data_IF_598242952871
#
_entry.id   IF_598242952871
#
_cell.length_a   1.000
_cell.length_b   1.000
_cell.length_c   1.000
_cell.angle_alpha   90.00
_cell.angle_beta   90.00
_cell.angle_gamma   90.00
#
_symmetry.space_group_name_H-M   'P 1'
#
loop_
_entity.id
_entity.type
_entity.pdbx_description
1 polymer ?
#
# COMPACT_ATOMS: atom_id res chain seq x y z
N UNK A 1 -36.76 -11.38 -37.50
CA UNK A 1 -36.38 -10.86 -39.05
C UNK A 1 -35.39 -9.81 -39.10
N UNK A 2 -34.07 -9.99 -39.56
CA UNK A 2 -32.86 -8.50 -39.71
C UNK A 2 -33.18 -8.01 -41.17
N UNK A 3 -32.53 -6.72 -41.20
CA UNK A 3 -31.13 -6.53 -42.01
C UNK A 3 -30.38 -6.07 -41.28
N UNK A 4 -29.05 -6.20 -40.94
CA UNK A 4 -27.70 -6.30 -41.89
C UNK A 4 -27.17 -5.03 -43.07
N UNK A 5 -26.95 -4.01 -42.50
CA UNK A 5 -25.89 -3.90 -43.37
C UNK A 5 -24.45 -3.44 -42.98
N UNK A 6 -23.03 -3.35 -43.70
CA UNK A 6 -22.22 -3.37 -43.50
C UNK A 6 -21.33 -1.70 -43.96
N UNK A 7 -20.37 -1.28 -43.44
CA UNK A 7 -19.41 -0.95 -44.19
C UNK A 7 -17.79 -0.74 -43.07
N UNK A 8 -16.81 -1.30 -43.65
CA UNK A 8 -15.82 -0.84 -42.85
C UNK A 8 -14.85 0.11 -43.69
N UNK A 9 -13.63 0.44 -43.46
CA UNK A 9 -13.39 1.88 -44.44
C UNK A 9 -11.85 2.07 -42.79
N UNK A 10 -10.75 1.34 -43.80
CA UNK A 10 -9.23 1.22 -43.29
C UNK A 10 -8.55 2.58 -44.33
N UNK A 11 -7.91 3.50 -43.39
CA UNK A 11 -6.94 4.61 -44.25
C UNK A 11 -5.55 4.17 -42.91
N UNK A 12 -4.48 3.60 -43.49
CA UNK A 12 -3.83 4.49 -43.83
C UNK A 12 -3.15 4.89 -43.90
N UNK A 13 -1.94 5.31 -43.22
CA UNK A 13 -0.52 5.01 -43.21
C UNK A 13 0.12 6.05 -44.45
N UNK A 14 1.25 7.06 -43.30
CA UNK A 14 2.32 7.44 -43.81
C UNK A 14 3.20 8.27 -42.62
N UNK A 15 4.15 7.53 -42.13
CA UNK A 15 5.36 7.47 -42.82
C UNK A 15 6.41 8.64 -43.32
N UNK A 16 7.10 9.13 -42.74
CA UNK A 16 8.51 10.16 -43.16
C UNK A 16 9.21 10.23 -41.70
N UNK A 17 10.76 9.44 -41.49
CA UNK A 17 11.34 9.80 -42.31
C UNK A 17 12.37 11.27 -42.27
N UNK A 18 13.29 11.46 -42.31
CA UNK A 18 14.69 11.08 -41.71
C UNK A 18 14.99 12.04 -40.87
N UNK A 19 17.19 11.49 -40.49
CA UNK A 19 17.90 11.12 -40.64
C UNK A 19 18.97 11.20 -39.98
N UNK A 20 20.19 10.56 -40.71
CA UNK A 20 21.43 10.22 -39.77
C UNK A 20 22.88 12.06 -39.86
N UNK A 21 23.18 11.82 -38.59
CA UNK A 21 24.75 12.01 -39.20
C UNK A 21 26.04 11.59 -37.85
N UNK A 22 26.84 10.89 -38.01
CA UNK A 22 27.76 10.22 -36.96
C UNK A 22 28.90 11.44 -37.47
N UNK A 23 29.35 11.64 -36.27
CA UNK A 23 30.74 12.66 -35.78
C UNK A 23 31.67 11.94 -35.24
N UNK A 24 32.26 11.46 -36.25
CA UNK A 24 33.97 10.83 -35.63
C UNK A 24 34.75 11.99 -34.52
N UNK A 25 35.82 11.71 -34.01
CA UNK A 25 37.19 12.94 -33.78
C UNK A 25 38.14 11.88 -33.40
N UNK A 26 38.81 11.53 -33.67
CA UNK A 26 40.27 11.84 -34.33
C UNK A 26 40.78 11.50 -32.33
N UNK A 27 41.39 10.39 -32.14
CA UNK A 27 42.40 10.14 -31.41
C UNK A 27 43.52 11.04 -31.54
N UNK A 28 44.15 11.58 -30.26
CA UNK A 28 45.63 11.84 -29.99
C UNK A 28 46.42 11.02 -28.98
N UNK A 29 47.91 10.63 -29.36
CA UNK A 29 48.81 9.85 -28.31
C UNK A 29 49.26 10.48 -27.66
N UNK A 30 49.23 11.24 -25.98
CA UNK A 30 50.37 11.55 -25.38
C UNK A 30 50.84 10.78 -24.26
N UNK A 31 52.04 10.04 -24.25
CA UNK A 31 53.01 9.62 -24.02
C UNK A 31 52.71 9.99 -22.19
N UNK A 32 52.42 9.49 -21.11
CA UNK A 32 52.27 10.66 -19.94
C UNK A 32 52.68 9.33 -18.52
N UNK A 33 54.01 9.20 -18.49
CA UNK A 33 54.62 8.26 -17.44
C UNK A 33 54.21 8.35 -15.57
N UNK A 34 53.55 7.26 -15.17
CA UNK A 34 53.53 7.06 -13.41
C UNK A 34 52.90 7.39 -12.60
N UNK A 35 51.91 7.19 -12.20
CA UNK A 35 51.52 7.26 -10.84
C UNK A 35 50.97 6.07 -10.15
N UNK A 36 51.26 5.23 -9.36
CA UNK A 36 50.61 3.58 -9.11
C UNK A 36 49.40 4.42 -7.94
N UNK A 37 48.33 4.43 -8.17
CA UNK A 37 47.20 4.21 -7.65
C UNK A 37 46.06 3.24 -7.93
N UNK A 38 46.32 2.15 -7.37
CA UNK A 38 45.83 1.03 -6.76
C UNK A 38 44.61 1.56 -6.29
N UNK A 39 43.47 1.77 -7.18
CA UNK A 39 42.07 2.01 -6.88
C UNK A 39 41.64 0.40 -6.31
N UNK A 40 42.18 -0.06 -4.65
CA UNK A 40 41.28 -0.95 -4.43
C UNK A 40 39.39 -0.79 -4.32
N UNK A 41 39.16 -1.55 -4.95
CA UNK A 41 37.82 -1.46 -5.51
C UNK A 41 37.30 -2.23 -4.50
N UNK A 42 37.35 -2.34 -2.79
CA UNK A 42 36.73 -2.09 -1.74
C UNK A 42 35.20 -2.37 -2.17
N UNK A 43 34.77 -3.55 -2.01
CA UNK A 43 32.95 -3.57 -2.19
C UNK A 43 32.61 -2.89 -1.24
N UNK A 44 31.70 -1.72 -0.95
CA UNK A 44 31.07 -1.25 0.03
C UNK A 44 30.16 -2.04 0.39
N UNK A 45 30.69 -2.98 1.75
CA UNK A 45 29.78 -3.65 2.31
C UNK A 45 28.52 -2.92 3.07
N UNK A 46 27.55 -2.81 2.56
CA UNK A 46 26.17 -1.72 3.10
C UNK A 46 26.20 -2.34 4.35
N UNK A 47 26.58 -1.28 5.00
CA UNK A 47 26.36 -1.40 6.78
C UNK A 47 24.73 -2.36 6.69
N UNK A 48 24.86 -3.62 7.39
CA UNK A 48 23.93 -4.60 8.26
C UNK A 48 23.57 -3.64 8.73
N UNK A 49 21.76 -3.39 8.21
CA UNK A 49 20.87 -2.77 9.58
C UNK A 49 21.43 -2.88 11.01
N UNK A 50 21.44 -2.04 11.54
CA UNK A 50 21.58 -2.29 13.27
C UNK A 50 20.62 -3.09 14.15
N UNK A 51 20.44 -3.40 14.71
CA UNK A 51 19.01 -4.22 15.48
C UNK A 51 18.21 -3.58 15.56
N UNK A 52 17.14 -3.86 15.00
CA UNK A 52 15.64 -2.93 15.14
C UNK A 52 15.36 -2.40 16.52
N UNK A 53 15.99 -1.04 17.53
CA UNK A 53 16.25 -0.89 18.45
C UNK A 53 14.69 -0.59 18.95
N UNK A 54 14.67 -1.21 20.12
CA UNK A 54 13.12 -1.23 20.47
C UNK A 54 12.96 0.01 21.98
N UNK A 55 12.54 0.87 20.93
CA UNK A 55 12.08 1.85 21.65
C UNK A 55 10.91 1.36 22.48
N UNK A 56 11.02 2.11 23.70
CA UNK A 56 10.53 1.57 25.28
C UNK A 56 9.10 2.93 25.07
N UNK A 57 8.25 2.39 23.85
CA UNK A 57 7.06 3.26 23.89
C UNK A 57 6.24 3.03 24.94
N UNK A 58 5.71 3.77 25.71
CA UNK A 58 4.67 3.80 26.71
C UNK A 58 3.59 2.79 26.63
N UNK A 59 3.39 2.05 27.32
CA UNK A 59 2.77 0.53 27.03
C UNK A 59 0.84 0.95 26.12
N UNK A 60 1.20 1.30 24.71
CA UNK A 60 0.15 1.20 24.03
C UNK A 60 -0.84 0.19 23.81
N UNK A 61 -2.12 0.28 24.38
CA UNK A 61 -3.09 -0.53 24.60
C UNK A 61 -3.09 -1.52 23.00
N UNK A 62 -2.36 -2.73 23.45
CA UNK A 62 -2.57 -3.37 22.09
C UNK A 62 -3.61 -4.81 22.53
N UNK A 63 -4.85 -4.82 21.41
CA UNK A 63 -5.44 -5.84 21.44
C UNK A 63 -5.37 -6.84 20.21
N UNK A 64 -5.39 -7.85 21.05
CA UNK A 64 -5.09 -9.20 18.86
C UNK A 64 -6.35 -10.02 19.23
N UNK A 65 -6.70 -9.84 17.56
CA UNK A 65 -8.38 -10.42 17.81
C UNK A 65 -8.53 -11.02 16.31
N UNK A 66 -9.70 -11.68 15.66
CA UNK A 66 -9.65 -11.50 14.74
C UNK A 66 -10.25 -10.31 13.98
N UNK A 67 -10.24 -10.00 12.93
CA UNK A 67 -10.56 -8.83 12.24
C UNK A 67 -11.67 -9.17 10.69
N UNK A 68 -12.51 -8.60 10.53
CA UNK A 68 -13.11 -8.88 9.13
C UNK A 68 -13.57 -7.62 8.66
N UNK A 69 -14.24 -7.58 7.16
CA UNK A 69 -14.34 -6.57 6.29
C UNK A 69 -15.83 -6.03 6.10
N UNK A 70 -16.29 -4.90 5.84
CA UNK A 70 -17.69 -4.89 5.09
C UNK A 70 -17.22 -3.58 3.37
N UNK A 71 -18.02 -3.77 2.98
CA UNK A 71 -18.36 -3.21 1.53
C UNK A 71 -19.64 -2.92 1.03
N UNK A 72 -20.15 -3.09 0.07
CA UNK A 72 -21.26 -2.41 -0.74
C UNK A 72 -22.39 -2.33 -0.53
N UNK A 73 -22.90 -3.22 0.43
CA UNK A 73 -23.88 -3.60 0.99
C UNK A 73 -24.10 -1.94 2.41
N UNK A 74 -23.30 -1.85 2.60
CA UNK A 74 -23.35 -0.87 3.68
C UNK A 74 -22.55 0.90 3.18
N UNK A 75 -22.47 1.06 1.52
CA UNK A 75 -22.00 1.71 1.43
C UNK A 75 -22.95 3.04 1.45
N UNK A 76 -22.86 4.16 1.11
CA UNK A 76 -23.22 5.46 1.29
C UNK A 76 -24.36 5.68 2.89
N UNK A 77 -24.31 4.56 3.37
CA UNK A 77 -25.18 4.87 4.88
C UNK A 77 -24.46 4.73 5.94
N UNK A 78 -24.91 5.90 6.87
CA UNK A 78 -24.94 6.81 8.25
C UNK A 78 -24.09 5.48 8.90
N UNK A 79 -22.94 5.99 9.31
CA UNK A 79 -21.72 5.49 10.31
C UNK A 79 -22.55 5.80 11.44
N UNK A 80 -21.72 5.46 13.32
CA UNK A 80 -22.03 5.65 14.23
C UNK A 80 -21.24 7.25 14.42
N UNK A 81 -20.82 7.87 13.70
CA UNK A 81 -19.96 9.00 13.77
C UNK A 81 -21.00 10.34 13.08
N UNK A 82 -22.16 9.65 11.82
CA UNK A 82 -22.72 10.54 11.21
C UNK A 82 -22.52 10.80 9.96
N UNK A 83 -21.12 10.29 9.86
CA UNK A 83 -21.16 10.47 8.40
C UNK A 83 -20.91 9.42 7.63
N UNK A 84 -21.15 9.13 6.12
CA UNK A 84 -22.07 8.29 5.11
C UNK A 84 -20.42 7.29 5.28
N UNK A 85 -20.63 5.89 5.05
CA UNK A 85 -19.50 4.84 4.89
C UNK A 85 -19.59 4.92 3.40
N UNK A 86 -17.86 5.40 3.59
CA UNK A 86 -16.99 5.17 2.10
C UNK A 86 -16.47 4.18 2.43
N UNK A 87 -16.81 2.74 1.69
CA UNK A 87 -16.01 1.38 1.45
C UNK A 87 -14.42 1.37 0.75
N UNK A 88 -14.24 2.41 -0.06
CA UNK A 88 -13.05 2.79 -1.01
C UNK A 88 -12.39 3.48 -0.23
N UNK A 89 -12.52 4.05 0.97
CA UNK A 89 -11.52 4.58 2.36
C UNK A 89 -11.15 3.51 3.10
N UNK A 90 -9.41 3.96 3.15
CA UNK A 90 -8.65 2.48 4.03
C UNK A 90 -8.80 2.75 5.29
N UNK A 91 -9.33 4.30 5.64
CA UNK A 91 -8.83 5.20 7.00
C UNK A 91 -10.38 4.81 7.66
N UNK A 92 -10.98 4.27 7.73
CA UNK A 92 -12.02 3.94 7.80
C UNK A 92 -12.69 2.62 8.81
N UNK A 93 -13.00 2.29 9.75
CA UNK A 93 -13.03 1.01 11.08
C UNK A 93 -13.50 0.93 12.08
N UNK A 94 -14.31 0.28 11.78
CA UNK A 94 -15.35 -0.28 12.99
C UNK A 94 -15.28 -0.69 14.21
N UNK A 95 -14.58 0.06 15.55
CA UNK A 95 -14.65 -0.96 16.51
C UNK A 95 -15.50 -0.89 18.10
N UNK A 96 -15.42 -1.79 18.40
CA UNK A 96 -16.70 -2.01 19.34
C UNK A 96 -16.28 -1.23 21.11
N UNK A 97 -15.04 -0.96 21.33
CA UNK A 97 -15.38 -0.10 22.43
C UNK A 97 -14.41 1.23 22.13
N UNK A 98 -13.32 0.77 21.08
CA UNK A 98 -12.48 2.31 21.44
C UNK A 98 -13.53 3.88 20.94
N UNK A 99 -12.99 5.14 21.34
CA UNK A 99 -13.70 6.25 21.25
C UNK A 99 -13.74 6.34 19.82
N UNK A 100 -14.62 7.05 19.11
CA UNK A 100 -14.60 7.55 17.98
C UNK A 100 -13.62 8.53 17.45
N UNK A 101 -13.28 8.68 16.55
CA UNK A 101 -11.40 9.60 16.25
C UNK A 101 -10.32 8.32 16.66
N UNK A 102 -10.07 7.48 17.57
CA UNK A 102 -8.97 7.17 17.76
C UNK A 102 -8.40 6.67 16.44
N UNK A 103 -7.50 7.30 16.52
CA UNK A 103 -6.46 6.95 15.75
C UNK A 103 -5.88 5.20 15.87
N UNK A 104 -5.87 4.14 15.05
CA UNK A 104 -5.09 2.73 15.21
C UNK A 104 -4.20 2.61 14.60
N UNK A 105 -3.28 1.74 14.33
CA UNK A 105 -2.55 1.27 13.19
C UNK A 105 -2.79 -0.98 13.91
N UNK A 106 -3.59 -1.22 12.53
CA UNK A 106 -3.71 -2.44 12.64
C UNK A 106 -3.22 -3.34 11.71
N UNK A 107 -2.15 -4.30 12.06
CA UNK A 107 -1.54 -5.09 11.29
C UNK A 107 -2.03 -6.72 11.40
N UNK A 108 -2.20 -6.91 10.17
CA UNK A 108 -2.22 -8.17 9.75
C UNK A 108 -1.27 -9.20 10.26
N UNK A 109 -1.57 -10.41 10.98
CA UNK A 109 -0.54 -11.24 11.45
C UNK A 109 -0.15 -12.59 10.72
N UNK A 110 -0.59 -12.80 9.64
CA UNK A 110 -0.45 -13.64 8.74
C UNK A 110 0.29 -13.23 8.07
N UNK A 111 0.34 -11.74 7.21
CA UNK A 111 1.62 -11.01 6.24
C UNK A 111 2.52 -10.13 6.92
N UNK A 112 2.11 -9.70 7.97
CA UNK A 112 3.18 -8.49 8.60
C UNK A 112 2.48 -7.26 7.88
N UNK A 113 1.75 -7.15 6.93
CA UNK A 113 1.37 -5.61 6.58
C UNK A 113 0.53 -4.96 7.43
N UNK A 114 0.42 -3.91 7.66
CA UNK A 114 -0.15 -2.94 8.32
C UNK A 114 -0.62 -1.50 7.69
N UNK A 115 -1.12 -1.25 8.71
CA UNK A 115 -2.48 -0.12 8.25
C UNK A 115 -2.48 0.90 10.00
N UNK A 116 -3.10 2.51 9.06
CA UNK A 116 -3.15 3.51 9.62
C UNK A 116 -4.85 3.83 9.37
N UNK A 117 -5.88 3.58 10.40
CA UNK A 117 -6.90 4.29 10.17
C UNK A 117 -7.80 4.87 11.78
N UNK A 118 -8.89 4.93 11.29
CA UNK A 118 -9.42 5.78 12.54
C UNK A 118 -10.67 5.11 12.45
N UNK A 119 -11.01 4.80 13.88
CA UNK A 119 -12.56 4.46 14.40
C UNK A 119 -13.47 5.35 14.06
N UNK A 120 -14.36 4.65 12.82
CA UNK A 120 -15.55 5.82 12.76
C UNK A 120 -16.63 5.12 13.19
N UNK A 121 -16.63 3.75 13.29
CA UNK A 121 -17.87 3.63 13.71
C UNK A 121 -17.92 2.24 14.48
N UNK A 122 -19.12 1.88 14.39
CA UNK A 122 -19.42 0.53 16.07
C UNK A 122 -19.58 -0.38 15.54
N UNK A 123 -19.40 -2.33 16.39
CA UNK A 123 -19.33 -2.87 15.79
C UNK A 123 -17.52 -3.18 15.43
N UNK A 124 -17.64 -4.95 14.98
CA UNK A 124 -18.23 -6.19 14.84
C UNK A 124 -19.09 -6.72 16.11
N UNK A 125 -20.37 -6.98 15.86
CA UNK A 125 -21.18 -7.25 17.06
C UNK A 125 -21.04 -9.01 17.54
N UNK A 126 -20.21 -9.53 16.80
CA UNK A 126 -20.00 -10.74 17.03
C UNK A 126 -19.16 -11.03 17.59
N UNK A 127 -18.89 -12.47 18.56
CA UNK A 127 -17.58 -13.06 19.12
C UNK A 127 -17.02 -13.01 18.77
N UNK A 128 -15.84 -12.79 18.83
CA UNK A 128 -14.32 -13.07 18.89
C UNK A 128 -13.80 -12.05 17.54
N UNK A 129 -14.63 -11.55 17.03
CA UNK A 129 -14.08 -10.11 16.77
C UNK A 129 -14.12 -8.67 17.26
N UNK A 130 -12.46 -7.99 16.84
CA UNK A 130 -12.54 -6.49 17.34
C UNK A 130 -12.95 -5.20 16.66
N UNK A 131 -12.31 -5.63 15.47
CA UNK A 131 -12.27 -4.53 14.29
C UNK A 131 -12.82 -5.25 12.99
N UNK A 132 -13.90 -3.91 12.49
CA UNK A 132 -14.32 -4.09 10.79
C UNK A 132 -13.80 -3.41 9.90
N UNK A 133 -12.85 -3.34 9.22
CA UNK A 133 -12.00 -2.84 8.23
C UNK A 133 -13.28 -2.26 6.93
N UNK A 134 -13.00 -1.44 6.20
CA UNK A 134 -13.55 -1.09 4.83
C UNK A 134 -12.75 -2.01 3.92
N UNK A 135 -13.65 -2.18 2.63
CA UNK A 135 -12.84 -3.03 1.69
C UNK A 135 -11.46 -2.63 1.14
N UNK A 136 -11.08 -1.60 1.40
CA UNK A 136 -9.91 -0.71 0.81
C UNK A 136 -8.73 -0.87 1.75
N UNK A 137 -9.66 -0.76 2.97
CA UNK A 137 -8.61 -1.42 3.93
C UNK A 137 -8.10 -2.38 4.25
N UNK A 138 -9.17 -3.39 4.10
CA UNK A 138 -9.07 -4.82 4.24
C UNK A 138 -7.87 -5.14 2.76
N UNK A 139 -8.13 -4.46 1.55
CA UNK A 139 -7.22 -4.52 0.46
C UNK A 139 -5.64 -4.53 0.58
N UNK A 140 -5.81 -2.95 1.33
CA UNK A 140 -3.79 -2.92 2.14
C UNK A 140 -3.26 -3.84 3.15
N UNK A 141 -4.41 -4.69 3.71
CA UNK A 141 -4.14 -5.47 4.18
C UNK A 141 -3.88 -7.37 4.18
N UNK A 142 -4.09 -7.13 3.08
CA UNK A 142 -4.38 -8.36 2.05
C UNK A 142 -5.25 -9.61 2.67
N UNK A 143 -6.53 -9.52 3.34
CA UNK A 143 -6.78 -10.21 3.55
C UNK A 143 -8.30 -10.26 2.99
N UNK A 144 -9.02 -9.89 1.78
CA UNK A 144 -10.56 -9.65 1.08
C UNK A 144 -10.82 -11.24 0.87
N UNK A 145 -10.16 -11.95 0.25
CA UNK A 145 -10.29 -13.18 -0.58
C UNK A 145 -10.76 -14.31 0.94
N UNK A 146 -10.04 -14.16 1.83
CA UNK A 146 -10.29 -14.54 3.51
C UNK A 146 -11.15 -13.89 3.91
N UNK A 147 -11.79 -12.90 3.56
CA UNK A 147 -13.07 -12.57 4.60
C UNK A 147 -12.55 -12.36 5.61
N UNK A 148 -11.63 -12.80 6.56
CA UNK A 148 -10.89 -12.80 8.18
C UNK A 148 -9.90 -12.99 7.65
N UNK A 149 -8.98 -12.57 9.49
CA UNK A 149 -7.58 -12.92 9.32
C UNK A 149 -7.26 -12.42 10.76
N UNK A 150 -6.21 -12.31 11.71
CA UNK A 150 -5.53 -12.04 12.92
C UNK A 150 -4.97 -11.16 13.18
N UNK A 151 -5.45 -10.15 13.59
CA UNK A 151 -4.77 -8.92 13.67
C UNK A 151 -4.12 -8.64 15.20
N UNK A 152 -3.16 -7.59 15.54
CA UNK A 152 -2.30 -6.62 16.36
C UNK A 152 -3.50 -5.46 15.94
N UNK A 153 -3.83 -4.87 17.60
CA UNK A 153 -4.55 -3.31 16.99
C UNK A 153 -3.97 -2.55 18.02
N UNK A 154 -3.59 -1.38 18.03
CA UNK A 154 -2.23 -0.59 18.65
C UNK A 154 -2.94 0.97 18.28
N UNK A 155 -3.42 1.54 19.48
CA UNK A 155 -3.76 2.74 19.57
C UNK A 155 -2.14 3.81 19.16
N UNK A 156 -3.00 4.52 18.27
CA UNK A 156 -1.56 5.08 17.86
C UNK A 156 -1.48 6.59 18.91
N UNK A 157 -0.35 7.18 19.41
CA UNK A 157 -0.08 8.07 20.19
C UNK A 157 -0.78 9.48 19.26
N UNK A 158 -1.33 10.79 20.54
CA UNK A 158 -1.08 11.83 19.67
C UNK A 158 -0.07 12.61 19.66
#
# INVERSE_FOLDING_TARGET
>A
MKPILSLACTFVLSFYLAATTPHTSVAHAATGRIASAIVVVTTAERPSQPPVATVPKKEVATEKCTASWYGEDFHGKTMANGEPFDMHNPRIVAHKTLPKGTKVVITNLENGKSLTAVVKDRGPFKPGRCVDLSFAGAQKLDFVDNGLTKVAVHVAQK
#
